data_IF_043604443562
#
_entry.id   IF_043604443562
#
_cell.length_a   1.000
_cell.length_b   1.000
_cell.length_c   1.000
_cell.angle_alpha   90.00
_cell.angle_beta   90.00
_cell.angle_gamma   90.00
#
_symmetry.space_group_name_H-M   'P 1'
#
loop_
_entity.id
_entity.type
_entity.pdbx_description
1 polymer ?
#
# COMPACT_ATOMS: atom_id res chain seq x y z
N UNK A 1 -21.70 1.95 -3.99
CA UNK A 1 -20.21 2.12 -4.48
C UNK A 1 -19.35 1.23 -4.43
N UNK A 2 -18.15 1.53 -3.14
CA UNK A 2 -17.53 0.05 -2.64
C UNK A 2 -17.91 -0.85 -2.92
N UNK A 3 -18.98 -1.30 -1.57
CA UNK A 3 -19.87 -2.86 -2.16
C UNK A 3 -20.04 -3.18 -3.62
N UNK A 4 -20.15 -2.44 -4.50
CA UNK A 4 -20.62 -2.57 -5.98
C UNK A 4 -19.35 -3.41 -6.64
N UNK A 5 -18.37 -2.27 -5.90
CA UNK A 5 -16.90 -2.37 -6.56
C UNK A 5 -16.54 -4.04 -6.34
N UNK A 6 -16.83 -4.06 -4.92
CA UNK A 6 -16.35 -5.41 -4.44
C UNK A 6 -16.70 -6.83 -4.92
N UNK A 7 -17.91 -6.85 -5.04
CA UNK A 7 -18.84 -7.66 -6.13
C UNK A 7 -18.99 -8.11 -7.27
N UNK A 8 -18.88 -6.76 -8.29
CA UNK A 8 -17.63 -6.93 -9.52
C UNK A 8 -16.87 -7.37 -9.74
N UNK A 9 -15.88 -6.99 -8.42
CA UNK A 9 -14.39 -7.46 -8.69
C UNK A 9 -14.94 -8.94 -8.55
N UNK A 10 -15.82 -9.43 -7.64
CA UNK A 10 -15.61 -10.90 -7.66
C UNK A 10 -16.37 -12.01 -8.84
N UNK A 11 -17.31 -11.32 -9.34
CA UNK A 11 -17.65 -11.26 -10.70
C UNK A 11 -16.35 -12.05 -11.89
N UNK A 12 -15.53 -10.80 -12.03
CA UNK A 12 -14.54 -10.49 -12.71
C UNK A 12 -13.64 -11.61 -12.22
N UNK A 13 -13.18 -12.16 -10.85
CA UNK A 13 -12.28 -12.89 -10.40
C UNK A 13 -11.04 -12.72 -9.60
N UNK A 14 -11.58 -10.81 -9.89
CA UNK A 14 -10.19 -10.35 -9.22
C UNK A 14 -10.47 -10.53 -7.76
N UNK A 15 -8.76 -11.19 -7.05
CA UNK A 15 -8.28 -11.54 -5.90
C UNK A 15 -8.74 -10.56 -4.91
N UNK A 16 -8.73 -9.01 -5.53
CA UNK A 16 -8.46 -8.17 -4.18
C UNK A 16 -9.40 -6.98 -4.87
N UNK A 17 -9.75 -6.24 -4.53
CA UNK A 17 -10.15 -5.09 -4.37
C UNK A 17 -9.93 -3.99 -3.58
N UNK A 18 -9.18 -2.43 -4.08
CA UNK A 18 -8.42 -1.71 -3.36
C UNK A 18 -9.45 -0.06 -3.21
N UNK A 19 -9.12 0.35 -1.54
CA UNK A 19 -9.90 1.27 -1.96
C UNK A 19 -9.16 2.18 -0.93
N UNK A 20 -8.46 3.61 -1.37
CA UNK A 20 -8.50 4.83 -0.28
C UNK A 20 -9.31 4.73 0.85
N UNK A 21 -8.83 4.91 1.73
CA UNK A 21 -9.63 5.09 3.05
C UNK A 21 -10.45 6.54 3.44
N UNK A 22 -9.93 7.30 2.63
CA UNK A 22 -11.24 8.85 2.51
C UNK A 22 -10.32 9.72 3.18
N UNK A 23 -11.36 10.92 3.73
CA UNK A 23 -10.85 12.05 4.58
C UNK A 23 -12.11 12.20 5.51
N UNK A 24 -11.12 12.17 6.50
CA UNK A 24 -12.45 13.07 7.94
C UNK A 24 -13.00 14.50 7.62
N UNK A 25 -12.74 15.12 6.13
CA UNK A 25 -12.43 16.49 6.53
C UNK A 25 -12.93 17.36 7.91
N UNK A 26 -14.08 18.05 7.69
CA UNK A 26 -14.33 18.51 9.27
C UNK A 26 -14.74 18.45 10.15
N UNK A 27 -14.96 16.74 9.90
CA UNK A 27 -15.73 15.91 11.60
C UNK A 27 -14.40 15.87 12.42
N UNK A 28 -13.30 16.21 12.12
CA UNK A 28 -11.85 15.51 13.25
C UNK A 28 -11.69 14.51 13.30
N UNK A 29 -10.47 14.14 13.45
CA UNK A 29 -9.72 12.72 13.36
C UNK A 29 -10.12 11.58 14.69
N UNK A 30 -10.66 12.06 15.81
CA UNK A 30 -11.31 10.56 16.01
C UNK A 30 -13.00 10.52 15.85
N UNK A 31 -13.64 11.15 15.22
CA UNK A 31 -14.97 10.94 14.89
C UNK A 31 -15.03 10.34 13.05
N UNK A 32 -13.75 11.25 12.57
CA UNK A 32 -13.76 10.47 11.47
C UNK A 32 -13.22 9.26 11.13
N UNK A 33 -12.26 8.97 12.38
CA UNK A 33 -11.67 7.56 12.31
C UNK A 33 -12.91 6.41 12.59
N UNK A 34 -13.44 6.72 13.46
CA UNK A 34 -15.09 5.95 13.94
C UNK A 34 -15.49 5.84 12.75
N UNK A 35 -16.05 6.88 11.97
CA UNK A 35 -17.01 6.28 10.91
C UNK A 35 -16.31 5.67 9.62
N UNK A 36 -14.75 5.52 9.96
CA UNK A 36 -14.36 4.99 8.10
C UNK A 36 -13.97 3.45 8.71
N UNK A 37 -13.91 3.09 9.70
CA UNK A 37 -14.07 1.73 9.87
C UNK A 37 -15.48 1.69 10.24
N UNK A 38 -16.60 1.78 10.70
CA UNK A 38 -18.08 1.68 10.86
C UNK A 38 -17.97 1.47 8.99
N UNK A 39 -17.80 2.61 8.09
CA UNK A 39 -18.56 2.04 6.80
C UNK A 39 -17.47 1.16 6.07
N UNK A 40 -16.42 0.77 6.31
CA UNK A 40 -15.44 -0.60 6.22
C UNK A 40 -16.68 -1.80 6.75
N UNK A 41 -17.46 -1.97 7.98
CA UNK A 41 -17.98 -2.64 8.39
C UNK A 41 -19.37 -3.09 7.58
N UNK A 42 -19.93 -1.90 7.46
CA UNK A 42 -20.86 -1.50 6.62
C UNK A 42 -21.06 -2.43 4.65
N UNK A 43 -19.69 -2.24 4.57
CA UNK A 43 -19.27 -2.27 2.95
C UNK A 43 -18.96 -4.08 3.02
N UNK A 44 -18.82 -4.47 4.30
CA UNK A 44 -18.30 -6.14 4.55
C UNK A 44 -20.08 -6.48 4.76
N UNK A 45 -20.78 -6.15 5.33
CA UNK A 45 -22.13 -6.28 6.05
C UNK A 45 -23.05 -7.06 4.93
N UNK A 46 -23.16 -8.73 5.11
CA UNK A 46 -24.06 -9.64 3.84
C UNK A 46 -23.20 -9.44 2.79
N UNK A 47 -21.49 -9.36 2.83
CA UNK A 47 -20.83 -9.80 1.39
C UNK A 47 -20.54 -11.13 1.51
N UNK A 48 -20.42 -11.98 0.48
CA UNK A 48 -20.42 -13.40 0.32
C UNK A 48 -18.92 -13.64 -1.24
N UNK A 49 -19.12 -12.53 -1.43
CA UNK A 49 -18.16 -12.12 -2.84
C UNK A 49 -16.96 -13.16 -2.66
N UNK A 50 -16.15 -13.36 -2.92
CA UNK A 50 -14.64 -13.92 -3.69
C UNK A 50 -13.32 -12.97 -2.73
N UNK A 51 -13.70 -11.54 -3.86
CA UNK A 51 -12.69 -10.62 -3.36
C UNK A 51 -12.33 -10.26 -2.20
N UNK A 52 -11.48 -9.99 -1.78
CA UNK A 52 -10.89 -9.08 -0.17
C UNK A 52 -10.84 -7.78 -0.59
N UNK A 53 -11.38 -7.18 0.44
CA UNK A 53 -10.73 -5.77 0.67
C UNK A 53 -9.48 -4.97 0.89
N UNK A 54 -9.15 -4.24 0.04
CA UNK A 54 -7.66 -4.20 0.78
C UNK A 54 -7.90 -2.30 0.91
N UNK A 55 -7.10 -2.33 2.05
CA UNK A 55 -6.98 -0.79 2.11
C UNK A 55 -5.55 -0.31 2.00
N UNK A 56 -5.64 1.37 1.41
CA UNK A 56 -4.46 1.89 1.28
C UNK A 56 -4.25 2.54 2.52
N UNK A 57 -2.98 1.97 2.35
CA UNK A 57 -1.74 3.44 3.12
C UNK A 57 -2.27 4.85 2.44
N UNK A 58 -2.52 5.72 3.62
CA UNK A 58 -2.70 7.29 2.69
C UNK A 58 -1.27 8.15 2.46
N UNK A 59 -0.72 9.12 1.71
CA UNK A 59 0.70 10.00 2.14
C UNK A 59 0.21 11.11 3.31
N UNK A 60 -0.93 11.46 4.02
CA UNK A 60 -0.84 11.89 4.93
C UNK A 60 -1.17 12.98 4.72
N UNK A 61 -1.83 13.62 3.29
CA UNK A 61 -2.16 15.14 2.71
C UNK A 61 -3.56 15.24 3.78
N UNK A 62 -3.68 16.77 4.37
CA UNK A 62 -4.67 17.47 4.62
C UNK A 62 -5.28 16.43 5.61
N UNK A 63 -6.83 16.14 5.83
CA UNK A 63 -7.14 14.95 6.58
C UNK A 63 -7.76 13.91 6.19
N UNK A 64 -6.75 13.47 5.65
CA UNK A 64 -6.66 11.95 5.09
C UNK A 64 -6.33 10.62 6.27
N UNK A 65 -7.01 9.48 5.93
CA UNK A 65 -7.10 8.61 7.07
C UNK A 65 -6.44 7.17 6.89
N UNK A 66 -5.03 7.21 8.12
CA UNK A 66 -4.87 6.03 7.46
C UNK A 66 -2.99 5.66 6.93
N UNK A 67 -2.68 7.35 7.31
CA UNK A 67 -1.07 7.94 6.95
C UNK A 67 -0.19 7.09 7.87
N UNK A 68 -0.45 6.46 8.70
CA UNK A 68 0.40 5.70 10.03
C UNK A 68 0.57 4.47 10.05
N UNK A 69 0.81 3.36 10.37
CA UNK A 69 0.98 1.91 10.37
C UNK A 69 -0.09 1.75 11.77
N UNK A 70 0.14 2.40 13.12
CA UNK A 70 -0.76 2.83 14.26
C UNK A 70 -2.50 3.16 13.93
N UNK A 71 -2.71 3.75 13.31
CA UNK A 71 -3.80 4.17 12.18
C UNK A 71 -4.59 2.76 11.47
N UNK A 72 -3.67 2.05 10.76
CA UNK A 72 -4.13 0.85 10.15
C UNK A 72 -3.75 -0.29 10.90
N UNK A 73 -3.20 0.05 11.67
CA UNK A 73 -3.42 -1.29 13.13
C UNK A 73 -4.53 -1.05 13.49
N UNK A 74 -5.20 0.18 14.49
CA UNK A 74 -6.29 0.07 15.05
C UNK A 74 -7.35 0.50 14.11
N UNK A 75 -7.66 0.55 12.86
CA UNK A 75 -8.56 0.51 11.62
C UNK A 75 -8.85 -0.74 11.50
N UNK A 76 -7.89 -2.02 11.24
CA UNK A 76 -7.74 -3.29 11.14
C UNK A 76 -8.72 -3.78 12.45
N UNK A 77 -8.04 -3.66 13.52
CA UNK A 77 -8.19 -4.23 15.01
C UNK A 77 -9.86 -3.57 14.96
N UNK A 78 -10.74 -2.58 15.14
CA UNK A 78 -11.86 -1.97 15.33
C UNK A 78 -13.00 -2.78 14.02
N UNK A 79 -12.43 -3.05 12.66
CA UNK A 79 -13.37 -3.89 11.65
C UNK A 79 -13.32 -5.01 12.14
N UNK A 80 -12.23 -6.02 12.69
CA UNK A 80 -12.19 -7.31 13.18
C UNK A 80 -12.65 -7.01 14.74
N UNK A 81 -13.30 -6.34 15.38
CA UNK A 81 -14.08 -6.71 16.64
C UNK A 81 -14.71 -7.39 16.46
N UNK A 82 -15.55 -7.77 15.64
CA UNK A 82 -16.80 -8.62 15.02
C UNK A 82 -15.85 -9.86 14.74
N UNK A 83 -16.38 -11.26 15.06
CA UNK A 83 -15.63 -12.22 14.59
C UNK A 83 -16.49 -12.35 12.77
N UNK A 84 -17.66 -11.94 12.40
CA UNK A 84 -18.62 -11.82 11.26
C UNK A 84 -16.93 -11.14 10.21
N UNK A 85 -16.22 -10.55 10.92
CA UNK A 85 -15.36 -9.61 9.92
C UNK A 85 -13.87 -9.73 10.04
N UNK A 86 -13.52 -11.31 10.60
CA UNK A 86 -12.31 -11.34 10.70
C UNK A 86 -11.12 -12.09 9.05
N UNK A 87 -10.26 -11.47 9.30
CA UNK A 87 -9.90 -12.30 8.05
C UNK A 87 -10.13 -11.44 6.52
N UNK A 88 -11.58 -10.55 6.65
CA UNK A 88 -12.21 -10.06 5.41
C UNK A 88 -11.46 -9.01 4.74
N UNK A 89 -10.64 -7.94 5.53
CA UNK A 89 -10.11 -6.97 4.80
C UNK A 89 -8.16 -7.16 4.86
N UNK A 90 -7.76 -6.98 3.81
CA UNK A 90 -5.90 -6.51 3.60
C UNK A 90 -5.95 -5.19 3.44
N UNK A 91 -3.89 -5.09 3.18
CA UNK A 91 -3.60 -4.17 2.93
C UNK A 91 -3.04 -3.74 2.06
N UNK A 92 -2.68 -2.31 1.12
CA UNK A 92 -1.92 -2.10 0.11
C UNK A 92 -0.84 -0.84 0.48
N UNK A 93 0.04 -1.07 0.31
CA UNK A 93 1.06 -0.59 1.22
C UNK A 93 1.71 0.64 -0.63
N UNK A 94 1.64 1.61 -0.47
CA UNK A 94 2.46 2.57 -1.43
C UNK A 94 3.32 3.16 -1.56
N UNK A 95 4.19 2.91 -1.95
CA UNK A 95 5.75 3.43 -1.31
C UNK A 95 5.48 4.89 -1.63
N UNK A 96 5.21 5.85 -2.43
CA UNK A 96 5.03 6.87 -2.77
C UNK A 96 4.55 7.58 -1.11
N UNK A 97 3.39 7.07 -1.31
CA UNK A 97 2.36 7.29 0.01
C UNK A 97 2.99 7.25 1.38
N UNK A 98 3.34 6.13 1.55
CA UNK A 98 4.29 6.02 2.44
C UNK A 98 5.58 6.66 3.10
N UNK A 99 6.58 6.93 1.72
CA UNK A 99 7.47 7.95 2.02
C UNK A 99 6.99 9.59 1.84
N UNK A 100 6.02 9.93 1.38
CA UNK A 100 4.89 11.54 1.89
C UNK A 100 4.46 11.44 3.10
N UNK A 101 4.54 10.42 3.52
CA UNK A 101 3.74 9.92 5.41
C UNK A 101 5.27 9.82 6.35
N UNK A 102 6.42 10.19 5.73
CA UNK A 102 7.25 10.05 6.73
C UNK A 102 8.25 8.77 6.96
N UNK A 103 7.89 7.73 5.94
CA UNK A 103 8.27 6.30 6.29
C UNK A 103 9.66 6.47 5.07
N UNK A 104 10.80 6.30 5.89
CA UNK A 104 11.80 6.40 4.62
C UNK A 104 12.52 5.08 3.94
N UNK A 105 12.19 4.96 2.86
CA UNK A 105 12.41 3.94 1.78
C UNK A 105 13.78 4.40 0.83
N UNK A 106 14.78 5.59 1.08
CA UNK A 106 15.59 5.26 0.36
C UNK A 106 16.82 4.81 0.13
N UNK A 107 17.38 3.89 1.15
CA UNK A 107 18.12 3.19 1.29
C UNK A 107 17.59 1.38 2.02
N UNK A 108 18.40 0.85 1.64
CA UNK A 108 18.16 -0.79 2.14
C UNK A 108 17.92 -1.17 3.75
N UNK A 109 18.78 0.03 4.73
CA UNK A 109 18.71 0.17 5.87
C UNK A 109 17.89 1.42 6.20
N UNK A 110 17.14 1.65 5.75
CA UNK A 110 15.35 2.69 6.03
C UNK A 110 14.44 1.81 5.62
N UNK A 111 14.70 1.14 4.14
CA UNK A 111 13.24 -0.20 4.07
C UNK A 111 13.63 -0.97 5.24
N UNK A 112 14.60 -1.41 5.43
CA UNK A 112 14.60 -2.65 6.48
C UNK A 112 13.98 -2.27 7.84
N UNK A 113 13.77 -0.60 8.52
CA UNK A 113 13.26 -0.27 9.21
C UNK A 113 11.92 -0.11 9.29
N UNK A 114 11.61 0.62 8.35
CA UNK A 114 10.27 0.41 7.98
C UNK A 114 9.35 -0.82 7.61
N UNK A 115 9.67 -1.70 7.05
CA UNK A 115 9.15 -2.82 7.53
C UNK A 115 9.17 -3.55 8.23
N UNK A 116 9.90 -3.34 9.23
CA UNK A 116 10.05 -4.18 10.71
C UNK A 116 9.00 -3.46 11.62
N UNK A 117 9.23 -2.32 11.32
CA UNK A 117 7.93 -1.11 11.86
C UNK A 117 6.36 -1.63 11.62
N UNK A 118 6.21 -1.44 10.65
CA UNK A 118 4.95 -2.53 10.06
C UNK A 118 4.75 -3.58 10.49
N UNK A 119 5.78 -4.75 10.27
CA UNK A 119 5.53 -6.41 10.91
C UNK A 119 5.26 -6.08 12.27
N UNK A 120 6.10 -5.09 13.43
CA UNK A 120 5.47 -5.18 14.93
C UNK A 120 4.25 -4.55 15.10
N UNK A 121 3.56 -3.72 14.22
CA UNK A 121 2.51 -2.61 14.34
C UNK A 121 1.36 -3.25 13.91
N UNK A 122 1.41 -4.18 12.58
CA UNK A 122 0.40 -4.04 11.75
C UNK A 122 0.75 -5.62 11.53
N UNK A 123 1.63 -6.38 11.06
CA UNK A 123 1.51 -7.54 10.54
C UNK A 123 1.70 -8.22 9.28
N UNK A 124 2.42 -8.71 8.71
CA UNK A 124 2.45 -8.70 6.90
C UNK A 124 1.21 -9.78 6.77
N UNK A 125 0.39 -10.53 7.98
CA UNK A 125 -0.73 -10.79 7.22
C UNK A 125 -0.90 -10.15 6.86
N UNK A 126 -1.26 -8.98 6.97
CA UNK A 126 -2.30 -8.20 6.54
C UNK A 126 -2.10 -7.50 4.73
N UNK A 127 -0.78 -7.60 4.57
CA UNK A 127 -0.17 -6.97 3.31
C UNK A 127 -0.48 -7.77 2.44
N UNK A 128 -1.09 -7.60 0.72
CA UNK A 128 -1.15 -8.06 0.22
C UNK A 128 -0.82 -7.72 -1.11
N UNK A 129 -0.49 -6.66 -0.84
CA UNK A 129 -0.34 -5.55 -2.67
C UNK A 129 0.35 -5.18 -1.68
N UNK A 130 1.32 -4.12 -2.80
CA UNK A 130 2.58 -3.42 -2.89
C UNK A 130 2.28 -2.40 -4.16
N UNK A 131 1.89 -1.23 -4.06
CA UNK A 131 2.16 -0.11 -4.96
C UNK A 131 3.54 0.46 -5.47
N UNK A 132 3.90 0.60 -6.24
CA UNK A 132 5.67 0.48 -6.55
C UNK A 132 6.12 1.80 -7.21
N UNK A 133 5.39 3.33 -6.69
CA UNK A 133 5.49 4.15 -6.93
C UNK A 133 6.95 5.19 -6.55
N UNK A 134 7.76 5.93 -7.28
CA UNK A 134 8.20 6.73 -7.11
C UNK A 134 8.07 7.84 -6.48
N UNK A 135 8.55 8.78 -5.97
CA UNK A 135 8.07 10.04 -5.03
C UNK A 135 8.79 11.23 -5.90
N UNK A 136 8.06 12.22 -6.79
CA UNK A 136 8.39 13.23 -7.02
C UNK A 136 8.57 14.36 -5.88
N UNK A 137 7.94 14.18 -4.72
CA UNK A 137 7.93 14.82 -3.29
C UNK A 137 8.90 14.39 -2.65
N UNK A 138 9.21 15.21 -1.18
CA UNK A 138 10.24 15.29 -0.05
C UNK A 138 9.99 14.26 0.39
N UNK A 139 10.91 13.32 1.47
CA UNK A 139 9.96 12.61 2.55
C UNK A 139 9.40 13.56 3.76
N UNK A 140 8.27 12.87 4.01
CA UNK A 140 7.80 13.82 5.05
C UNK A 140 6.64 14.85 4.18
N UNK A 141 6.57 15.28 2.96
CA UNK A 141 5.95 16.47 2.51
C UNK A 141 4.54 16.11 2.23
N UNK A 142 4.08 15.07 2.41
CA UNK A 142 2.57 14.43 2.65
C UNK A 142 1.99 15.06 1.00
N UNK A 143 2.87 15.05 -0.11
CA UNK A 143 2.40 15.24 -1.66
C UNK A 143 2.21 13.84 -2.18
N UNK A 144 1.24 13.64 -2.49
CA UNK A 144 0.68 12.43 -3.67
C UNK A 144 0.97 12.64 -5.10
N UNK A 145 2.53 12.20 -5.16
CA UNK A 145 2.87 12.68 -6.37
C UNK A 145 4.26 11.65 -7.09
N UNK A 146 3.26 10.90 -7.72
CA UNK A 146 4.07 9.37 -8.29
C UNK A 146 5.27 10.30 -9.15
N UNK A 147 6.10 9.68 -9.24
CA UNK A 147 7.15 9.79 -10.53
C UNK A 147 7.83 8.20 -10.95
N UNK A 148 7.93 8.30 -12.22
CA UNK A 148 8.80 7.17 -12.67
C UNK A 148 10.07 6.74 -11.83
N UNK A 149 9.97 5.36 -11.62
CA UNK A 149 11.48 4.95 -11.03
C UNK A 149 12.65 5.27 -11.24
N UNK A 150 12.99 5.66 -9.96
CA UNK A 150 14.57 6.12 -10.55
C UNK A 150 14.18 7.60 -11.29
N UNK A 151 13.73 8.25 -11.17
CA UNK A 151 13.71 10.10 -11.38
C UNK A 151 13.11 10.27 -10.14
N UNK A 152 12.46 9.92 -9.02
CA UNK A 152 12.25 10.43 -8.05
C UNK A 152 13.17 10.27 -6.67
N UNK A 153 12.88 10.62 -5.49
CA UNK A 153 13.27 10.99 -4.41
C UNK A 153 13.87 9.77 -3.45
N UNK A 154 12.78 8.73 -4.19
CA UNK A 154 13.14 7.42 -2.97
C UNK A 154 14.01 6.16 -4.06
N UNK A 155 14.26 6.51 -5.06
CA UNK A 155 15.51 5.91 -6.20
C UNK A 155 15.49 4.62 -6.07
N UNK A 156 16.29 4.56 -7.33
CA UNK A 156 16.18 2.58 -7.41
C UNK A 156 16.90 1.62 -6.11
N UNK A 157 17.72 2.37 -5.34
CA UNK A 157 18.73 1.30 -3.93
C UNK A 157 17.44 1.13 -3.31
N UNK A 158 15.94 1.97 -2.82
CA UNK A 158 14.97 1.79 -2.11
C UNK A 158 14.43 0.48 -2.72
N UNK A 159 13.82 0.67 -3.94
CA UNK A 159 13.05 -0.70 -4.84
C UNK A 159 14.19 -1.53 -4.65
N UNK A 160 15.29 -1.44 -5.32
CA UNK A 160 16.67 -2.98 -4.71
C UNK A 160 16.19 -3.42 -3.60
N UNK A 161 16.29 -2.90 -2.27
CA UNK A 161 16.00 -3.33 -1.43
C UNK A 161 14.44 -3.79 -0.92
N UNK A 162 13.46 -3.06 -1.76
CA UNK A 162 12.08 -3.38 -1.43
C UNK A 162 11.69 -5.00 -2.14
N UNK A 163 12.07 -5.07 -3.31
CA UNK A 163 12.25 -6.32 -4.12
C UNK A 163 12.88 -7.64 -3.03
N UNK A 164 14.19 -7.21 -2.94
CA UNK A 164 14.95 -7.90 -2.14
C UNK A 164 14.60 -8.82 -0.79
N UNK A 165 13.34 -8.08 0.02
CA UNK A 165 13.11 -8.53 1.67
C UNK A 165 12.44 -9.60 1.26
N UNK A 166 12.85 -10.51 1.89
CA UNK A 166 12.41 -11.51 1.83
C UNK A 166 10.52 -11.58 2.47
N UNK A 167 10.20 -10.77 3.82
CA UNK A 167 8.59 -10.62 3.82
C UNK A 167 8.05 -10.46 3.00
N UNK A 168 8.55 -9.87 1.69
CA UNK A 168 7.62 -9.06 0.42
C UNK A 168 7.22 -10.35 -0.46
N UNK A 169 7.88 -11.52 -0.09
CA UNK A 169 7.97 -12.63 -1.27
C UNK A 169 6.82 -12.96 -2.24
N UNK A 170 5.92 -12.95 -1.26
CA UNK A 170 4.60 -13.01 -1.72
C UNK A 170 3.46 -12.31 -1.87
N UNK A 171 3.74 -10.65 -1.93
CA UNK A 171 3.51 -9.88 -2.57
C UNK A 171 3.48 -9.38 -3.94
N UNK A 172 2.39 -9.26 -4.08
CA UNK A 172 2.56 -8.64 -5.74
C UNK A 172 2.85 -7.40 -5.69
N UNK A 173 3.87 -6.28 -6.65
CA UNK A 173 3.68 -5.30 -7.31
C UNK A 173 2.83 -4.63 -8.36
N UNK A 174 2.61 -3.81 -7.87
CA UNK A 174 1.59 -3.05 -9.05
C UNK A 174 2.48 -1.27 -9.37
N UNK A 175 2.39 -0.88 -10.54
CA UNK A 175 3.20 0.44 -10.93
C UNK A 175 1.60 1.05 -11.08
N UNK A 176 1.66 2.59 -10.45
CA UNK A 176 0.82 3.72 -10.89
C UNK A 176 1.66 5.06 -11.24
N UNK A 177 2.66 4.69 -11.66
CA UNK A 177 3.98 5.54 -12.28
C UNK A 177 2.95 6.78 -13.54
N UNK A 178 3.14 7.66 -13.61
CA UNK A 178 2.87 8.54 -14.77
C UNK A 178 3.21 8.15 -15.93
N UNK A 179 1.82 8.21 -16.92
CA UNK A 179 2.10 7.65 -18.24
C UNK A 179 1.34 9.29 -19.51
N UNK A 180 2.68 9.49 -20.29
CA UNK A 180 2.52 10.26 -20.89
C UNK A 180 2.45 9.84 -22.12
N UNK A 181 3.62 8.27 -22.15
CA UNK A 181 2.74 7.01 -23.12
C UNK A 181 2.73 5.74 -22.60
N UNK A 182 2.31 5.11 -23.71
CA UNK A 182 2.02 3.81 -23.34
C UNK A 182 3.80 2.75 -22.85
N UNK A 183 5.07 3.50 -23.40
CA UNK A 183 5.75 3.27 -23.26
C UNK A 183 6.42 3.31 -21.76
N UNK A 184 5.64 4.29 -20.83
CA UNK A 184 6.02 4.66 -19.52
C UNK A 184 5.94 3.23 -19.16
N UNK A 185 5.16 2.45 -19.10
CA UNK A 185 4.67 1.25 -18.14
C UNK A 185 5.58 0.10 -18.57
N UNK A 186 6.09 0.36 -20.00
CA UNK A 186 6.99 -1.00 -20.20
C UNK A 186 8.35 -0.40 -19.89
N UNK A 187 8.57 0.74 -19.79
CA UNK A 187 10.34 1.01 -19.19
C UNK A 187 10.12 0.99 -17.70
N UNK A 188 9.05 1.12 -17.01
CA UNK A 188 8.87 1.29 -15.82
C UNK A 188 9.15 -0.28 -15.16
N UNK A 189 8.38 -1.20 -16.03
CA UNK A 189 8.38 -2.25 -15.43
C UNK A 189 9.86 -3.34 -16.11
N UNK A 190 10.51 -2.81 -17.11
CA UNK A 190 12.01 -3.39 -17.23
C UNK A 190 12.58 -3.02 -16.19
N UNK A 191 12.86 -1.44 -15.75
CA UNK A 191 13.56 -1.39 -14.54
C UNK A 191 13.51 -2.19 -13.48
N UNK A 192 12.32 -2.57 -13.18
CA UNK A 192 12.17 -3.86 -11.36
C UNK A 192 12.87 -5.18 -12.15
N UNK A 193 12.43 -5.17 -13.55
CA UNK A 193 12.87 -6.55 -13.80
C UNK A 193 14.23 -6.79 -13.80
N UNK A 194 14.96 -5.63 -14.52
CA UNK A 194 16.26 -5.48 -14.10
C UNK A 194 17.27 -5.81 -12.71
N UNK A 195 16.18 -4.98 -12.02
CA UNK A 195 16.52 -5.01 -10.67
C UNK A 195 16.35 -6.38 -10.03
N UNK A 196 15.39 -7.52 -10.27
CA UNK A 196 15.16 -8.32 -9.90
C UNK A 196 16.59 -9.15 -10.41
N UNK A 197 16.97 -9.28 -11.85
CA UNK A 197 18.01 -10.24 -12.63
C UNK A 197 18.74 -9.63 -11.70
N UNK A 198 19.52 -8.40 -11.14
CA UNK A 198 21.16 -8.00 -10.16
C UNK A 198 20.34 -9.07 -9.00
N UNK A 199 19.79 -8.60 -8.38
CA UNK A 199 19.26 -9.56 -7.13
C UNK A 199 20.12 -10.79 -7.29
N UNK A 200 18.73 -11.46 -8.60
CA UNK A 200 19.33 -13.32 -8.25
C UNK A 200 20.66 -13.41 -8.60
N UNK A 201 21.50 -12.31 -9.27
CA UNK A 201 23.13 -12.84 -9.61
C UNK A 201 23.92 -12.72 -8.36
N UNK A 202 23.47 -11.38 -7.64
CA UNK A 202 23.94 -11.55 -6.28
C UNK A 202 23.84 -12.46 -5.32
N UNK A 203 22.61 -13.24 -5.11
CA UNK A 203 22.21 -14.03 -3.87
C UNK A 203 22.71 -15.72 -4.53
N UNK A 204 23.30 -15.49 -5.86
CA UNK A 204 24.11 -16.94 -6.27
C UNK A 204 25.29 -17.06 -5.97
N UNK A 205 26.17 -16.01 -5.78
CA UNK A 205 27.14 -15.50 -5.49
C UNK A 205 27.75 -16.23 -3.75
N UNK A 206 26.75 -15.88 -3.34
CA UNK A 206 26.45 -16.29 -1.85
C UNK A 206 26.65 -17.37 -1.15
#
# INVERSE_FOLDING_TARGET
MVREELERGSLLGAKYVMTHLGSTKQAGPKLGFHKTWRAIQRILDGYKGSSQLLLEISSGAGDLVGSTFDELRDLIRNVESSAKYKNKVGLCLDSCHMFAAGYDLRTAGAVKKTLSEFGKKVGFKYLKLMHCNDSAGDLGDKKDRHEHLGKGKIGLEGFKALLNDKRLKDVNFILETPKDTPQDDVRNLNILKKIQEIIKLENRQV
#
